data_IF_140565039801
#
_entry.id   IF_140565039801
#
_cell.length_a   1.000
_cell.length_b   1.000
_cell.length_c   1.000
_cell.angle_alpha   90.00
_cell.angle_beta   90.00
_cell.angle_gamma   90.00
#
_symmetry.space_group_name_H-M   'P 1'
#
loop_
_entity.id
_entity.type
_entity.pdbx_description
1 polymer ?
#
# COMPACT_ATOMS: atom_id res chain seq x y z
N UNK A 1 -10.53 3.45 19.88
CA UNK A 1 -9.62 3.25 21.07
C UNK A 1 -8.78 4.32 19.92
N UNK A 2 -7.54 5.32 20.60
CA UNK A 2 -7.08 5.92 20.26
C UNK A 2 -5.22 5.59 19.75
N UNK A 3 -4.52 5.54 18.64
CA UNK A 3 -3.63 4.66 18.34
C UNK A 3 -2.52 6.12 17.99
N UNK A 4 -1.27 6.24 18.05
CA UNK A 4 -0.22 7.21 18.26
C UNK A 4 0.20 7.06 17.05
N UNK A 5 0.39 5.45 15.88
CA UNK A 5 0.64 5.62 14.97
C UNK A 5 0.39 4.70 14.08
N UNK A 6 -0.59 5.59 13.03
CA UNK A 6 -1.73 4.98 11.48
C UNK A 6 -1.21 4.78 10.25
N UNK A 7 -0.75 3.11 10.31
CA UNK A 7 -0.20 2.84 9.10
C UNK A 7 -1.13 2.78 8.20
N UNK A 8 -1.32 3.52 6.73
CA UNK A 8 -2.09 2.67 5.49
C UNK A 8 -1.29 1.93 4.42
N UNK A 9 -1.74 1.20 3.78
CA UNK A 9 -1.62 0.61 2.66
C UNK A 9 -2.04 1.93 1.62
N UNK A 10 -1.28 1.56 0.23
CA UNK A 10 -1.28 2.42 -0.48
C UNK A 10 -3.08 1.69 -1.73
N UNK A 11 -2.15 1.08 -2.45
CA UNK A 11 -3.02 0.03 -3.31
C UNK A 11 -4.37 -0.62 -2.69
N UNK A 12 -5.35 -0.29 -3.66
CA UNK A 12 -7.24 -0.76 -3.38
C UNK A 12 -7.47 0.00 -1.59
N UNK A 13 -6.25 1.27 -0.99
CA UNK A 13 -6.99 1.39 0.22
C UNK A 13 -6.79 3.02 0.09
N UNK A 14 -5.69 3.52 -0.12
CA UNK A 14 -5.59 5.18 -0.35
C UNK A 14 -6.03 5.55 -2.00
N UNK A 15 -5.51 5.04 -2.67
CA UNK A 15 -5.90 4.60 -4.03
C UNK A 15 -7.52 3.80 -4.72
N UNK A 16 -7.61 3.68 -5.55
CA UNK A 16 -8.78 2.75 -5.99
C UNK A 16 -7.94 2.41 -7.09
N UNK A 17 -6.99 2.09 -7.27
CA UNK A 17 -5.95 0.65 -7.73
C UNK A 17 -5.02 0.41 -7.48
N UNK A 18 -4.71 -0.95 -8.51
CA UNK A 18 -3.53 -1.61 -7.97
C UNK A 18 -2.83 -1.37 -8.94
N UNK A 19 -1.32 -0.99 -8.50
CA UNK A 19 -0.72 -0.12 -9.97
C UNK A 19 0.05 -0.59 -10.27
N UNK A 20 0.67 -1.97 -10.14
CA UNK A 20 1.18 -2.66 -11.07
C UNK A 20 -0.07 -3.31 -11.82
N UNK A 21 -0.55 -3.61 -11.72
CA UNK A 21 -1.94 -3.61 -12.67
C UNK A 21 -2.41 -2.91 -13.70
N UNK A 22 -1.99 -1.77 -13.62
CA UNK A 22 -2.31 -0.48 -14.05
C UNK A 22 -1.22 -0.21 -15.28
N UNK A 23 0.66 -0.22 -14.58
CA UNK A 23 1.44 -0.51 -15.47
C UNK A 23 1.30 -1.66 -16.26
N UNK A 24 1.22 -2.98 -15.99
CA UNK A 24 0.79 -4.08 -16.67
C UNK A 24 -0.58 -3.94 -18.01
N UNK A 25 -1.68 -2.91 -17.69
CA UNK A 25 -2.58 -2.71 -18.68
C UNK A 25 -1.71 -1.65 -19.64
N UNK A 26 -0.52 -1.14 -20.07
CA UNK A 26 -0.12 -0.17 -20.46
C UNK A 26 0.41 -1.39 -21.46
N UNK A 27 0.98 -2.28 -20.76
CA UNK A 27 1.97 -2.90 -21.89
C UNK A 27 1.07 -4.77 -22.32
N UNK A 28 -0.20 -4.46 -22.23
CA UNK A 28 -0.93 -5.32 -22.91
C UNK A 28 -1.33 -6.60 -21.88
N UNK A 29 -0.68 -6.59 -20.94
CA UNK A 29 -0.42 -7.66 -19.65
C UNK A 29 -1.49 -7.68 -18.18
N UNK A 30 -2.42 -6.97 -18.13
CA UNK A 30 -3.37 -6.58 -17.47
C UNK A 30 -4.54 -7.68 -16.91
N UNK A 31 -4.69 -8.86 -17.75
CA UNK A 31 -5.37 -9.50 -17.30
C UNK A 31 -4.18 -11.00 -16.90
N UNK A 32 -3.25 -10.93 -17.10
CA UNK A 32 -2.57 -12.15 -16.44
C UNK A 32 -1.82 -11.40 -15.07
N UNK A 33 -1.72 -10.11 -15.13
CA UNK A 33 -1.27 -9.82 -13.91
C UNK A 33 -2.47 -9.66 -12.65
N UNK A 34 -3.41 -9.17 -13.54
CA UNK A 34 -4.27 -8.93 -12.19
C UNK A 34 -4.51 -10.54 -11.65
N UNK A 35 -4.41 -11.60 -11.98
CA UNK A 35 -4.78 -12.44 -11.60
C UNK A 35 -3.69 -12.88 -10.87
N UNK A 36 -2.45 -12.90 -11.16
CA UNK A 36 -1.23 -12.94 -10.32
C UNK A 36 -1.21 -12.14 -8.84
N UNK A 37 -1.87 -11.18 -8.83
CA UNK A 37 -2.27 -9.83 -7.74
C UNK A 37 -3.23 -10.30 -7.10
N UNK A 38 -4.48 -10.69 -7.25
CA UNK A 38 -5.60 -11.06 -6.50
C UNK A 38 -4.85 -12.65 -5.90
N UNK A 39 -4.54 -13.45 -6.08
CA UNK A 39 -3.71 -15.00 -5.86
C UNK A 39 -2.98 -13.96 -4.55
N UNK A 40 -1.80 -13.13 -4.59
CA UNK A 40 -1.25 -12.61 -3.60
C UNK A 40 -1.65 -12.14 -2.36
N UNK A 41 -2.84 -11.31 -2.78
CA UNK A 41 -3.50 -10.61 -1.87
C UNK A 41 -3.96 -11.32 -1.30
N UNK A 42 -5.01 -12.30 -1.51
CA UNK A 42 -5.52 -13.33 -1.02
C UNK A 42 -4.92 -14.63 -0.37
N UNK A 43 -3.40 -14.27 -0.62
CA UNK A 43 -2.12 -15.55 0.33
C UNK A 43 -1.99 -16.83 -0.10
N UNK A 44 -2.89 -16.80 -1.81
CA UNK A 44 -2.93 -18.04 -2.27
C UNK A 44 -1.44 -18.76 -2.75
N UNK A 45 -0.56 -17.44 -2.75
CA UNK A 45 0.65 -17.45 -3.50
C UNK A 45 1.69 -16.78 -2.62
N UNK A 46 3.10 -16.86 -2.28
CA UNK A 46 3.66 -15.96 -1.72
C UNK A 46 3.82 -14.72 -2.57
N UNK A 47 4.15 -13.47 -2.21
CA UNK A 47 4.57 -11.99 -2.39
C UNK A 47 5.53 -12.40 -3.51
N UNK A 48 6.82 -12.80 -3.06
CA UNK A 48 8.12 -13.00 -3.53
C UNK A 48 7.76 -13.75 -4.90
N UNK A 49 6.93 -14.64 -5.02
CA UNK A 49 7.03 -15.89 -5.97
C UNK A 49 6.64 -14.87 -6.92
N UNK A 50 5.95 -13.85 -6.58
CA UNK A 50 5.08 -13.12 -8.28
C UNK A 50 5.70 -11.87 -8.33
N UNK A 51 6.56 -11.48 -7.67
CA UNK A 51 6.72 -10.34 -7.66
C UNK A 51 8.06 -9.69 -8.35
N UNK A 52 9.05 -10.26 -8.53
CA UNK A 52 10.33 -10.18 -9.19
C UNK A 52 9.47 -10.52 -10.73
N UNK A 53 8.91 -11.22 -11.18
CA UNK A 53 8.36 -12.38 -12.30
C UNK A 53 7.25 -10.93 -13.00
N UNK A 54 6.33 -10.45 -12.21
CA UNK A 54 5.82 -9.34 -12.62
C UNK A 54 6.52 -8.17 -12.95
N UNK A 55 7.48 -7.39 -12.38
CA UNK A 55 8.27 -6.36 -13.05
C UNK A 55 9.20 -6.95 -14.50
N UNK A 56 9.89 -8.19 -14.26
CA UNK A 56 10.49 -8.58 -15.22
C UNK A 56 9.77 -8.34 -16.25
N UNK A 57 8.49 -8.47 -16.49
CA UNK A 57 7.86 -8.57 -17.55
C UNK A 57 7.22 -7.27 -18.02
N UNK A 58 6.48 -6.49 -17.08
CA UNK A 58 6.47 -5.15 -17.53
C UNK A 58 7.48 -4.02 -17.91
N UNK A 59 8.40 -4.26 -17.21
CA UNK A 59 9.58 -3.55 -17.13
C UNK A 59 9.43 -1.83 -17.30
N UNK A 60 8.78 -1.02 -15.93
CA UNK A 60 7.72 -0.02 -16.34
C UNK A 60 9.30 1.00 -16.14
N UNK A 61 9.37 1.76 -17.34
CA UNK A 61 10.38 3.09 -17.34
C UNK A 61 9.83 4.12 -16.50
N UNK A 62 10.95 5.03 -16.24
CA UNK A 62 10.36 6.62 -15.59
C UNK A 62 8.95 7.07 -16.07
N UNK A 63 8.63 7.36 -17.08
CA UNK A 63 7.37 7.99 -18.16
C UNK A 63 6.15 7.21 -17.46
N UNK A 64 6.52 5.87 -17.51
CA UNK A 64 5.10 4.95 -16.75
C UNK A 64 5.18 5.15 -15.22
N UNK A 65 6.18 5.35 -14.55
CA UNK A 65 6.19 5.50 -12.86
C UNK A 65 5.81 6.98 -12.90
N UNK A 66 5.77 7.79 -13.53
CA UNK A 66 5.22 9.08 -13.60
C UNK A 66 3.72 9.44 -13.74
N UNK A 67 3.79 8.54 -15.11
CA UNK A 67 2.09 8.58 -15.30
C UNK A 67 1.40 7.89 -14.15
N UNK A 68 2.00 6.49 -13.61
CA UNK A 68 1.27 5.76 -12.27
C UNK A 68 1.56 6.81 -11.34
N UNK A 69 1.98 7.86 -10.93
CA UNK A 69 1.77 8.73 -9.78
C UNK A 69 0.51 9.63 -9.98
N UNK A 70 0.82 10.60 -11.49
CA UNK A 70 -0.91 10.83 -11.44
C UNK A 70 -2.01 10.33 -11.08
N UNK A 71 -1.87 9.15 -11.57
CA UNK A 71 -2.88 8.49 -11.75
C UNK A 71 -3.60 8.00 -9.67
N UNK A 72 -2.66 7.62 -8.97
CA UNK A 72 -2.92 7.55 -8.19
C UNK A 72 -3.30 8.78 -7.30
N UNK A 73 -3.10 9.80 -7.51
CA UNK A 73 -3.64 11.18 -7.14
C UNK A 73 -5.53 11.15 -8.00
N UNK A 74 -5.08 10.90 -8.77
CA UNK A 74 -6.65 11.12 -9.69
C UNK A 74 -7.54 9.85 -9.36
N UNK A 75 -7.04 8.68 -9.20
CA UNK A 75 -8.04 7.86 -8.04
C UNK A 75 -8.15 7.32 -7.00
N UNK A 76 -7.70 8.73 -6.16
CA UNK A 76 -7.93 8.55 -4.51
C UNK A 76 -8.93 8.36 -4.28
N UNK A 77 -9.20 7.31 -3.04
CA UNK A 77 -10.35 6.91 -2.33
C UNK A 77 -11.13 8.43 -1.55
N UNK A 78 -12.33 7.97 -2.06
CA UNK A 78 -13.03 9.44 -1.52
C UNK A 78 -12.51 9.11 0.39
N UNK A 79 -12.49 10.69 0.99
CA UNK A 79 -12.63 11.15 2.35
C UNK A 79 -10.96 10.84 2.70
N UNK A 80 -10.15 9.97 1.79
CA UNK A 80 -8.65 10.06 1.81
C UNK A 80 -8.26 11.43 2.88
N UNK A 81 -8.37 12.28 1.96
CA UNK A 81 -7.88 13.51 1.82
C UNK A 81 -8.07 14.57 3.73
N UNK A 82 -9.32 14.11 4.09
CA UNK A 82 -10.34 14.44 5.33
C UNK A 82 -9.78 14.00 6.49
N UNK A 83 -9.68 12.35 6.24
CA UNK A 83 -9.14 11.57 7.43
C UNK A 83 -7.04 11.64 7.30
N UNK A 84 -6.63 12.12 6.40
CA UNK A 84 -5.03 12.60 6.89
C UNK A 84 -4.92 13.72 7.53
N UNK A 85 -6.23 14.99 7.16
CA UNK A 85 -5.97 16.55 7.85
C UNK A 85 -6.34 16.45 9.59
N UNK A 86 -7.61 15.12 9.28
CA UNK A 86 -7.65 15.04 10.87
C UNK A 86 -6.77 14.57 11.70
N UNK A 87 -6.33 13.16 11.11
CA UNK A 87 -5.31 12.72 11.71
C UNK A 87 -3.88 13.45 12.13
N UNK A 88 -3.29 14.30 11.26
CA UNK A 88 -2.32 15.34 11.22
C UNK A 88 -2.49 16.62 12.20
N UNK A 89 -3.78 16.72 12.11
CA UNK A 89 -4.35 17.99 13.05
C UNK A 89 -4.61 17.69 14.73
N UNK A 90 -4.26 16.50 14.33
CA UNK A 90 -4.09 15.44 16.29
C UNK A 90 -2.86 15.17 16.58
N UNK A 91 -2.00 15.92 15.73
CA UNK A 91 -0.67 15.17 16.09
C UNK A 91 -0.09 13.55 15.92
N UNK A 92 -1.30 12.99 15.04
CA UNK A 92 -0.55 11.42 14.96
C UNK A 92 0.35 11.57 13.65
N UNK A 93 0.86 10.51 14.53
CA UNK A 93 2.34 9.41 13.23
C UNK A 93 1.55 9.35 12.49
N UNK A 94 1.80 9.48 10.38
CA UNK A 94 1.39 8.52 9.95
C UNK A 94 1.68 8.39 8.88
N UNK A 95 1.87 7.00 8.49
CA UNK A 95 2.65 6.20 7.81
C UNK A 95 2.15 5.32 6.33
N UNK A 96 2.76 5.82 5.10
CA UNK A 96 2.61 4.41 3.88
C UNK A 96 3.03 3.44 4.25
N UNK A 97 2.76 2.18 3.76
CA UNK A 97 3.40 1.09 4.30
C UNK A 97 2.79 -0.10 2.84
N UNK A 98 3.12 0.23 1.84
CA UNK A 98 3.20 -0.25 0.68
C UNK A 98 3.91 -1.54 -0.17
N UNK A 99 3.58 -2.92 -0.72
CA UNK A 99 4.12 -3.41 -1.68
C UNK A 99 4.75 -2.37 -3.22
N UNK A 100 3.88 -1.76 -3.39
CA UNK A 100 3.90 -1.12 -4.31
C UNK A 100 5.50 -0.44 -4.60
N UNK A 101 5.16 0.88 -5.54
CA UNK A 101 6.38 1.39 -5.98
C UNK A 101 6.71 2.42 -5.80
N UNK A 102 7.77 3.04 -4.57
CA UNK A 102 8.15 4.06 -3.84
C UNK A 102 7.50 5.39 -4.93
N UNK A 103 8.79 5.43 -6.16
CA UNK A 103 8.68 6.44 -6.84
C UNK A 103 7.08 7.26 -7.01
N UNK A 104 6.68 6.12 -7.55
CA UNK A 104 4.96 5.98 -7.59
C UNK A 104 4.17 6.69 -6.78
N UNK A 105 4.14 6.71 -5.55
CA UNK A 105 3.18 6.95 -4.38
C UNK A 105 4.21 7.96 -3.68
N UNK A 106 5.48 8.43 -3.60
CA UNK A 106 5.76 9.59 -3.19
C UNK A 106 4.75 10.67 -3.32
N UNK A 107 4.57 11.06 -5.13
CA UNK A 107 3.85 11.96 -4.82
C UNK A 107 2.11 12.08 -4.75
N UNK A 108 1.88 10.99 -4.36
CA UNK A 108 0.39 11.24 -3.54
C UNK A 108 0.36 11.49 -1.70
N UNK A 109 1.96 11.08 -1.27
CA UNK A 109 2.02 11.21 0.24
C UNK A 109 2.52 12.83 0.75
N UNK A 110 3.00 13.45 -0.42
CA UNK A 110 3.70 14.95 -0.80
C UNK A 110 1.76 15.64 -1.13
N UNK A 111 1.65 15.44 -1.68
CA UNK A 111 -0.62 15.54 -2.18
C UNK A 111 -0.93 15.65 -0.67
N UNK A 112 -0.53 15.00 0.52
CA UNK A 112 -1.23 14.14 1.54
C UNK A 112 -0.74 15.02 2.80
N UNK A 113 0.15 15.47 2.55
CA UNK A 113 1.39 16.51 3.73
C UNK A 113 1.61 15.71 4.25
N UNK A 114 2.27 14.36 3.73
CA UNK A 114 3.09 13.48 4.00
C UNK A 114 4.76 13.87 3.94
N UNK A 115 6.04 13.57 4.78
CA UNK A 115 7.53 13.37 4.90
C UNK A 115 7.58 12.23 3.99
N UNK A 116 8.61 12.46 2.89
CA UNK A 116 9.20 10.95 2.39
C UNK A 116 9.62 10.01 3.24
N UNK A 117 10.31 10.39 4.55
CA UNK A 117 10.69 9.60 5.52
C UNK A 117 9.53 8.40 6.20
N UNK A 118 8.33 9.29 5.73
CA UNK A 118 7.12 8.56 6.00
C UNK A 118 6.47 7.61 5.32
N UNK A 119 6.88 7.11 4.33
CA UNK A 119 6.57 6.21 3.01
C UNK A 119 7.77 5.53 2.58
N UNK A 120 7.20 4.04 3.06
CA UNK A 120 7.81 2.60 3.00
C UNK A 120 7.27 2.02 1.84
N UNK A 121 7.86 1.64 0.85
CA UNK A 121 7.67 1.19 -0.41
C UNK A 121 8.45 0.46 -1.34
N UNK A 122 8.24 0.37 -1.69
CA UNK A 122 9.40 -0.86 -2.75
C UNK A 122 10.33 0.45 -4.14
N UNK A 123 11.34 0.50 -3.43
CA UNK A 123 12.32 1.05 -4.55
C UNK A 123 12.73 0.55 -6.06
N UNK A 124 12.32 0.96 -7.30
CA UNK A 124 12.67 0.78 -8.32
C UNK A 124 13.81 2.12 -9.57
N UNK A 125 14.55 1.30 -9.97
CA UNK A 125 15.79 1.38 -10.46
C UNK A 125 15.57 1.93 -11.60
N UNK A 126 16.13 2.98 -12.48
CA UNK A 126 16.44 3.17 -13.86
C UNK A 126 17.75 3.28 -14.58
N UNK A 127 18.28 2.90 -15.71
CA UNK A 127 19.30 3.59 -16.51
C UNK A 127 19.28 4.91 -16.79
N UNK A 128 20.67 5.42 -17.18
CA UNK A 128 20.62 6.93 -17.76
C UNK A 128 19.47 7.02 -18.76
N UNK A 129 18.78 6.26 -19.42
CA UNK A 129 18.09 6.65 -20.29
C UNK A 129 16.22 6.46 -19.95
N UNK A 130 16.15 6.34 -18.44
CA UNK A 130 15.29 5.89 -18.05
C UNK A 130 14.21 4.85 -18.22
N UNK A 131 15.17 3.79 -18.93
CA UNK A 131 14.29 2.60 -18.77
C UNK A 131 14.78 1.85 -17.67
N UNK A 132 13.89 0.66 -17.09
CA UNK A 132 13.82 -0.20 -16.03
C UNK A 132 15.01 -0.93 -16.11
N UNK A 133 15.76 -0.74 -15.04
CA UNK A 133 17.08 -1.24 -14.33
C UNK A 133 16.75 -2.79 -13.80
N UNK A 134 16.11 -2.20 -12.49
CA UNK A 134 15.76 -3.11 -11.46
C UNK A 134 14.76 -2.40 -10.11
N UNK A 135 14.85 -3.34 -9.31
CA UNK A 135 14.18 -2.87 -7.88
C UNK A 135 15.10 -2.86 -6.83
N UNK A 136 14.70 -2.71 -5.64
CA UNK A 136 15.76 -3.03 -4.28
C UNK A 136 14.97 -4.27 -3.76
N UNK A 137 16.21 -5.31 -4.74
CA UNK A 137 15.82 -6.83 -3.83
C UNK A 137 15.89 -7.33 -2.07
N UNK A 138 16.36 -6.35 -1.71
CA UNK A 138 16.68 -6.67 -0.58
C UNK A 138 15.33 -5.93 0.23
N UNK A 139 14.32 -5.18 -0.50
CA UNK A 139 13.80 -4.81 0.33
C UNK A 139 12.48 -5.92 1.20
N UNK A 140 11.95 -5.56 2.41
CA UNK A 140 10.97 -6.58 3.09
C UNK A 140 9.58 -6.04 2.37
N UNK A 141 9.64 -5.09 1.99
CA UNK A 141 8.04 -5.08 0.95
C UNK A 141 7.92 -5.82 0.05
N UNK A 142 9.26 -6.00 -0.90
CA UNK A 142 8.92 -7.38 -2.16
C UNK A 142 8.19 -8.39 -1.53
N UNK A 143 8.25 -8.49 -0.45
CA UNK A 143 8.32 -9.99 0.10
C UNK A 143 7.06 -10.45 1.18
N UNK A 144 6.70 -12.03 1.62
CA UNK A 144 5.61 -11.52 2.85
C UNK A 144 6.25 -11.78 3.61
N UNK A 145 5.84 -11.65 4.80
CA UNK A 145 6.02 -10.88 6.13
C UNK A 145 6.65 -9.29 6.27
N UNK A 146 7.20 -8.96 4.93
CA UNK A 146 7.79 -7.25 5.04
C UNK A 146 6.80 -5.81 5.71
N UNK A 147 5.35 -6.09 5.92
CA UNK A 147 4.57 -5.21 6.53
C UNK A 147 4.84 -5.34 7.81
N UNK A 148 4.97 -6.46 8.77
CA UNK A 148 5.47 -7.25 9.62
C UNK A 148 6.83 -6.36 9.72
N UNK A 149 7.70 -6.49 9.25
CA UNK A 149 9.56 -5.60 9.46
C UNK A 149 9.35 -4.96 9.66
N UNK A 150 8.80 -3.88 8.38
CA UNK A 150 8.35 -2.27 8.65
C UNK A 150 7.65 -1.55 9.90
N UNK A 151 6.27 -2.86 10.39
CA UNK A 151 5.44 -1.95 11.43
C UNK A 151 6.07 -2.00 12.56
N UNK A 152 6.95 -3.88 12.87
CA UNK A 152 8.02 -3.51 13.92
C UNK A 152 9.11 -2.70 14.29
N UNK A 153 9.51 -1.97 12.77
CA UNK A 153 10.53 -1.10 13.53
C UNK A 153 9.99 0.51 14.03
N UNK A 154 8.61 0.56 13.57
CA UNK A 154 7.64 1.83 14.32
C UNK A 154 7.61 1.68 15.49
N UNK A 155 7.19 0.44 16.12
CA UNK A 155 6.83 0.04 17.50
C UNK A 155 7.12 0.46 18.53
N UNK A 156 8.84 1.54 18.60
CA UNK A 156 9.09 2.43 19.76
C UNK A 156 8.35 3.78 19.63
N UNK A 157 7.37 3.84 18.76
CA UNK A 157 6.67 5.31 18.20
C UNK A 157 5.46 5.85 18.98
N UNK A 158 5.12 4.05 19.52
CA UNK A 158 3.65 4.24 20.54
C UNK A 158 2.61 2.85 20.01
N UNK A 159 1.38 2.87 20.05
CA UNK A 159 0.38 2.07 19.91
C UNK A 159 0.08 1.88 18.67
N UNK A 160 0.06 0.87 17.86
CA UNK A 160 0.17 0.93 16.03
C UNK A 160 -1.35 0.62 15.60
N UNK A 161 -1.62 1.08 14.60
CA UNK A 161 -2.82 0.48 13.79
C UNK A 161 -2.65 0.19 12.30
N UNK A 162 -2.67 -0.58 11.47
CA UNK A 162 -2.69 -0.61 9.89
C UNK A 162 -3.69 -0.63 9.52
N UNK A 163 -4.07 0.02 8.44
CA UNK A 163 -4.85 -0.17 7.69
C UNK A 163 -4.72 -0.19 6.13
N UNK A 164 -5.53 -1.59 5.53
CA UNK A 164 -5.69 -1.79 4.42
C UNK A 164 -6.32 -3.47 4.24
N UNK A 165 -6.28 -3.11 2.69
CA UNK A 165 -7.25 -4.52 1.67
C UNK A 165 -6.99 -5.83 1.45
N UNK A 166 -5.34 -5.88 2.22
CA UNK A 166 -4.53 -7.43 1.51
C UNK A 166 -4.87 -8.25 2.30
N UNK A 167 -4.36 -9.17 2.47
CA UNK A 167 -3.24 -10.14 3.58
C UNK A 167 -2.42 -9.86 3.83
N UNK A 168 -1.70 -9.21 2.99
CA UNK A 168 -0.08 -8.34 3.63
C UNK A 168 -0.42 -7.71 4.65
N UNK A 169 -1.70 -6.72 4.81
CA UNK A 169 -1.78 -5.88 5.69
C UNK A 169 -1.91 -6.53 7.27
N UNK A 170 -2.76 -7.77 7.14
CA UNK A 170 -2.77 -8.67 8.54
C UNK A 170 -1.42 -9.03 9.29
N UNK A 171 -0.10 -9.36 8.47
CA UNK A 171 1.21 -9.61 8.94
C UNK A 171 1.72 -8.21 9.69
N UNK A 172 0.94 -7.19 10.01
CA UNK A 172 1.01 -6.01 10.86
C UNK A 172 1.12 -6.90 12.03
N UNK A 173 0.12 -7.41 12.67
CA UNK A 173 -0.36 -8.38 14.01
C UNK A 173 0.85 -8.84 14.74
N UNK A 174 1.85 -9.60 13.47
CA UNK A 174 3.15 -10.53 14.02
C UNK A 174 4.26 -9.10 14.94
N UNK A 175 4.06 -8.04 14.57
CA UNK A 175 4.43 -7.12 15.11
C UNK A 175 3.95 -6.40 16.22
N UNK A 176 2.35 -7.14 16.54
CA UNK A 176 1.56 -6.39 17.63
C UNK A 176 0.74 -5.04 17.33
N UNK A 177 0.86 -5.01 16.23
CA UNK A 177 -0.27 -3.43 15.52
C UNK A 177 -1.53 -4.30 15.82
N UNK A 178 -2.57 -3.48 15.60
CA UNK A 178 -4.25 -3.64 15.38
C UNK A 178 -4.28 -3.60 14.02
N UNK A 179 -5.30 -4.45 13.17
CA UNK A 179 -5.21 -4.20 11.88
C UNK A 179 -6.75 -3.94 11.36
N UNK A 180 -6.93 -3.12 11.27
CA UNK A 180 -8.40 -2.44 10.47
C UNK A 180 -8.43 -3.08 8.90
N UNK A 181 -9.51 -3.52 8.39
CA UNK A 181 -9.37 -4.28 7.16
C UNK A 181 -10.55 -3.15 6.62
N UNK A 182 -9.91 -2.61 5.18
CA UNK A 182 -11.10 -1.61 4.53
C UNK A 182 -11.32 -2.27 2.95
N UNK A 183 -12.66 -2.94 2.73
CA UNK A 183 -13.00 -3.39 1.95
C UNK A 183 -13.71 -2.72 1.38
N UNK A 184 -13.70 -0.98 1.20
CA UNK A 184 -14.31 -0.02 0.39
C UNK A 184 -14.04 -0.30 -1.09
N UNK A 185 -13.00 -0.68 -1.57
CA UNK A 185 -12.15 -1.01 -2.86
C UNK A 185 -12.40 -2.68 -2.96
N UNK A 186 -12.06 -3.36 -2.59
CA UNK A 186 -11.50 -4.45 -2.56
C UNK A 186 -12.40 -5.14 -1.35
N UNK A 187 -13.06 -6.15 -1.38
CA UNK A 187 -13.72 -6.39 -0.37
C UNK A 187 -13.25 -8.22 -0.55
N UNK A 188 -12.21 -8.23 0.32
CA UNK A 188 -11.72 -9.69 0.68
C UNK A 188 -11.91 -10.73 1.60
N UNK A 189 -12.51 -11.58 1.74
CA UNK A 189 -12.67 -12.46 2.96
C UNK A 189 -12.10 -12.91 3.81
N UNK A 190 -10.77 -13.24 3.83
CA UNK A 190 -9.68 -13.29 4.07
C UNK A 190 -9.29 -12.10 5.52
N UNK A 191 -9.58 -10.88 4.62
CA UNK A 191 -9.13 -9.43 5.50
C UNK A 191 -10.60 -9.51 6.60
N UNK A 192 -11.26 -9.57 5.88
CA UNK A 192 -12.84 -9.43 6.74
C UNK A 192 -12.72 -10.25 7.79
N UNK A 193 -12.30 -11.78 8.02
CA UNK A 193 -12.13 -12.55 9.00
C UNK A 193 -11.06 -12.28 9.68
N UNK A 194 -10.00 -12.16 9.51
CA UNK A 194 -9.01 -12.15 10.37
C UNK A 194 -8.43 -10.92 10.73
N UNK A 195 -8.95 -9.57 10.42
CA UNK A 195 -9.18 -8.26 10.76
C UNK A 195 -9.51 -8.24 12.29
N UNK A 196 -9.55 -6.88 12.94
CA UNK A 196 -9.46 -6.50 14.34
C UNK A 196 -10.78 -5.79 14.17
N UNK A 197 -10.88 -4.92 13.44
CA UNK A 197 -11.84 -4.29 12.65
C UNK A 197 -12.06 -4.29 11.34
N UNK A 198 -13.68 -4.21 11.04
CA UNK A 198 -13.47 -4.72 9.29
C UNK A 198 -14.64 -3.22 8.75
N UNK A 199 -14.10 -2.89 7.50
CA UNK A 199 -15.26 -1.81 6.76
C UNK A 199 -15.93 -2.16 5.92
N UNK A 200 -16.65 -2.02 4.99
CA UNK A 200 -17.21 -2.44 3.53
C UNK A 200 -17.51 -0.94 3.06
N UNK A 201 -17.77 0.34 3.84
CA UNK A 201 -18.02 1.54 3.41
C UNK A 201 -16.78 2.02 2.04
N UNK A 202 -17.10 2.60 1.21
CA UNK A 202 -16.66 3.23 0.79
C UNK A 202 -15.16 4.40 0.37
N UNK A 203 -16.06 5.25 1.76
CA UNK A 203 -15.72 6.21 1.71
C UNK A 203 -13.91 5.74 2.85
N UNK A 204 -13.29 6.60 3.14
CA UNK A 204 -12.05 5.95 4.55
C UNK A 204 -12.45 6.83 5.16
N UNK A 205 -13.62 7.56 5.14
CA UNK A 205 -13.79 8.46 6.86
C UNK A 205 -14.14 7.70 7.60
N UNK A 206 -14.74 6.21 7.19
CA UNK A 206 -15.19 5.23 8.11
C UNK A 206 -14.24 4.52 9.03
N UNK A 207 -12.94 4.81 8.76
CA UNK A 207 -12.21 4.41 9.58
C UNK A 207 -11.75 5.51 10.86
N UNK A 208 -11.96 6.47 10.44
CA UNK A 208 -11.90 7.26 11.33
C UNK A 208 -12.41 7.07 12.80
N UNK A 209 -13.90 6.20 13.14
CA UNK A 209 -14.47 5.82 14.42
C UNK A 209 -14.00 4.89 14.93
N UNK A 210 -12.86 4.47 14.78
CA UNK A 210 -11.94 3.47 15.04
C UNK A 210 -10.37 2.93 15.19
N UNK A 211 -9.90 4.45 15.14
CA UNK A 211 -8.45 5.08 14.85
C UNK A 211 -8.46 6.58 15.91
N UNK A 212 -9.37 7.20 16.74
CA UNK A 212 -9.32 8.36 17.06
C UNK A 212 -10.26 7.95 18.35
#
# INVERSE_FOLDING_TARGET
MSFDVICFDCDSTLSKIEGIDELARRVGLGEEMSKLTDLAMNGVVPLEAVYERRLSLIRPDQAGIDWLADLYIAEIVDGVKDVFAALLAQDKTVHIISGGLRQAILPLADFLGLPESHVHAVEIYFNEDGSYRNYDLDSPLARTGGKAVVVGSLKAQGSLVMIGDGKTDLEAKQAGATVLGFGGVVDRAIVRELADFYTTEPSLLAVLEHIL
#
